data_IF_089721774532
#
_entry.id   IF_089721774532
#
_cell.length_a   1.000
_cell.length_b   1.000
_cell.length_c   1.000
_cell.angle_alpha   90.00
_cell.angle_beta   90.00
_cell.angle_gamma   90.00
#
_symmetry.space_group_name_H-M   'P 1'
#
loop_
_entity.id
_entity.type
_entity.pdbx_description
1 polymer ?
#
# COMPACT_ATOMS: atom_id res chain seq x y z
N UNK A 1 -16.98 4.49 23.38
CA UNK A 1 -16.15 3.26 22.64
C UNK A 1 -15.46 3.63 21.95
N UNK A 2 -15.53 4.30 20.77
CA UNK A 2 -14.49 4.86 19.62
C UNK A 2 -12.89 5.27 20.04
N UNK A 3 -12.84 6.25 21.24
CA UNK A 3 -11.65 6.52 21.84
C UNK A 3 -11.31 5.43 22.37
N UNK A 4 -11.93 4.42 23.21
CA UNK A 4 -11.03 3.37 24.04
C UNK A 4 -10.68 2.48 22.93
N UNK A 5 -11.55 1.90 21.65
CA UNK A 5 -10.78 1.13 20.83
C UNK A 5 -9.31 1.84 19.90
N UNK A 6 -9.45 3.15 19.41
CA UNK A 6 -8.43 3.82 19.27
C UNK A 6 -7.14 3.85 20.11
N UNK A 7 -7.41 4.09 21.27
CA UNK A 7 -6.14 3.58 22.25
C UNK A 7 -5.64 2.09 22.53
N UNK A 8 -6.01 1.69 22.38
CA UNK A 8 -6.16 0.18 22.35
C UNK A 8 -5.14 0.10 21.39
N UNK A 9 -5.59 0.50 19.96
CA UNK A 9 -5.06 0.00 18.60
C UNK A 9 -3.70 0.96 18.77
N UNK A 10 -3.53 2.01 19.35
CA UNK A 10 -2.15 2.96 19.35
C UNK A 10 -1.41 2.29 20.36
N UNK A 11 -1.73 2.00 21.69
CA UNK A 11 -0.84 0.98 22.23
C UNK A 11 -0.12 -0.52 21.48
N UNK A 12 -1.26 -1.20 21.06
CA UNK A 12 -0.90 -2.39 20.22
C UNK A 12 0.46 -1.88 18.90
N UNK A 13 0.14 -1.06 18.30
CA UNK A 13 1.00 -0.52 17.28
C UNK A 13 2.45 -0.23 17.94
N UNK A 14 2.45 0.29 18.92
CA UNK A 14 3.64 0.32 19.97
C UNK A 14 3.65 2.01 19.74
N UNK A 15 2.48 3.09 19.47
CA UNK A 15 2.88 4.37 19.35
C UNK A 15 2.71 5.18 20.70
N UNK A 16 1.92 4.62 21.85
CA UNK A 16 1.59 4.59 22.78
C UNK A 16 2.24 3.50 23.93
N UNK A 17 2.88 4.29 25.24
CA UNK A 17 2.80 3.09 26.05
C UNK A 17 1.37 2.57 26.93
N UNK A 18 1.87 2.24 27.82
CA UNK A 18 0.33 1.53 29.01
C UNK A 18 0.00 2.83 29.48
N UNK A 19 0.95 4.14 30.03
CA UNK A 19 0.10 4.95 30.42
C UNK A 19 -0.37 6.06 29.65
N UNK A 20 -0.35 6.01 28.19
CA UNK A 20 -0.67 7.10 27.60
C UNK A 20 0.17 8.30 26.86
N UNK A 21 1.74 7.57 27.40
CA UNK A 21 2.90 8.70 26.43
C UNK A 21 3.04 7.96 25.23
N UNK A 22 3.40 9.30 24.45
CA UNK A 22 4.61 8.70 22.53
C UNK A 22 5.60 8.15 23.48
N UNK A 23 5.47 6.76 22.48
CA UNK A 23 6.67 5.55 22.87
C UNK A 23 8.09 6.31 22.32
N UNK A 24 9.51 6.28 22.65
CA UNK A 24 10.22 6.35 22.02
C UNK A 24 11.22 5.20 21.19
N UNK A 25 11.60 5.42 20.16
CA UNK A 25 11.15 6.40 19.05
C UNK A 25 9.93 6.17 18.59
N UNK A 26 9.03 4.99 18.51
CA UNK A 26 8.02 4.45 17.71
C UNK A 26 7.01 6.03 17.13
N UNK A 27 5.97 6.32 18.43
CA UNK A 27 5.27 7.25 18.37
C UNK A 27 5.92 8.28 18.03
N UNK A 28 6.99 8.97 18.32
CA UNK A 28 7.32 10.43 18.00
C UNK A 28 7.65 10.09 16.22
N UNK A 29 8.24 9.16 15.97
CA UNK A 29 8.31 8.95 14.84
C UNK A 29 7.04 8.57 13.93
N UNK A 30 6.07 8.19 14.26
CA UNK A 30 4.49 7.98 13.71
C UNK A 30 3.78 9.32 13.73
N UNK A 31 3.87 10.14 14.49
CA UNK A 31 3.60 11.57 14.56
C UNK A 31 3.59 12.54 13.79
N UNK A 32 5.25 11.80 12.92
CA UNK A 32 5.69 13.15 11.66
C UNK A 32 5.59 12.80 10.69
N UNK A 33 4.85 11.56 10.54
CA UNK A 33 4.20 10.87 9.03
C UNK A 33 2.38 10.96 9.26
N UNK A 34 2.40 11.78 8.04
CA UNK A 34 0.87 12.44 8.22
C UNK A 34 -0.23 11.05 7.42
N UNK A 35 0.22 10.12 8.03
CA UNK A 35 -0.81 9.00 7.81
C UNK A 35 -1.39 8.47 8.50
N UNK A 36 -2.55 7.54 8.47
CA UNK A 36 -2.93 6.80 9.10
C UNK A 36 -1.96 6.12 10.42
N UNK A 37 -2.27 5.41 11.85
CA UNK A 37 -1.36 4.95 12.66
C UNK A 37 -0.45 3.91 11.75
N UNK A 38 -1.60 3.16 11.28
CA UNK A 38 -0.84 1.51 11.07
C UNK A 38 0.23 1.13 9.83
N UNK A 39 -0.16 2.70 8.42
CA UNK A 39 0.39 3.20 7.29
C UNK A 39 1.93 3.62 8.03
N UNK A 40 2.05 4.49 8.77
CA UNK A 40 2.91 5.21 9.64
C UNK A 40 3.73 3.83 10.55
N UNK A 41 3.34 2.94 10.76
CA UNK A 41 4.12 1.64 11.74
C UNK A 41 4.19 0.90 10.79
N UNK A 42 4.06 0.93 9.40
CA UNK A 42 4.25 0.17 8.37
C UNK A 42 5.04 0.53 7.56
N UNK A 43 5.78 1.96 7.48
CA UNK A 43 6.98 2.53 6.85
C UNK A 43 8.40 2.41 7.91
N UNK A 44 8.27 2.65 9.21
CA UNK A 44 8.67 2.04 10.43
C UNK A 44 9.51 1.11 10.38
N UNK A 45 8.55 0.35 10.63
CA UNK A 45 9.19 -1.92 10.11
C UNK A 45 9.65 -1.96 8.74
N UNK A 46 9.19 -0.93 7.72
CA UNK A 46 9.92 -1.52 6.74
C UNK A 46 11.50 -1.21 6.79
N UNK A 47 11.84 0.15 7.10
CA UNK A 47 13.25 0.30 7.58
C UNK A 47 13.92 -1.12 8.32
N UNK A 48 13.13 -2.20 8.79
CA UNK A 48 14.07 -3.37 9.86
C UNK A 48 13.76 -4.29 9.00
N UNK A 49 13.14 -4.43 7.74
CA UNK A 49 12.84 -5.59 6.95
C UNK A 49 14.04 -5.27 5.56
N UNK A 50 14.38 -3.81 5.24
CA UNK A 50 15.01 -3.57 4.03
C UNK A 50 14.15 -3.38 3.20
N UNK A 51 12.97 -2.88 3.06
CA UNK A 51 12.36 -2.60 2.09
C UNK A 51 11.21 -1.86 1.94
N UNK A 52 12.12 -0.65 2.42
CA UNK A 52 10.98 0.84 2.60
C UNK A 52 10.50 1.42 1.11
N UNK A 53 11.85 1.00 -0.03
CA UNK A 53 11.01 1.55 -1.47
C UNK A 53 10.07 1.15 -1.83
N UNK A 54 9.68 -0.08 -1.56
CA UNK A 54 8.56 -1.18 -2.06
C UNK A 54 7.28 -0.81 -0.97
N UNK A 55 7.14 -0.72 0.57
CA UNK A 55 6.35 -0.25 1.32
C UNK A 55 5.81 1.32 0.89
N UNK A 56 6.82 2.00 0.54
CA UNK A 56 6.42 2.84 0.34
C UNK A 56 4.89 3.58 -0.71
N UNK A 57 5.24 2.73 -2.10
CA UNK A 57 4.71 2.67 -3.03
C UNK A 57 3.22 2.17 -2.52
N UNK A 58 3.43 0.90 -2.01
CA UNK A 58 2.28 -0.19 -1.09
C UNK A 58 1.13 1.14 -0.24
N UNK A 59 2.15 1.77 0.49
CA UNK A 59 1.17 2.59 1.50
C UNK A 59 0.95 3.82 0.80
N UNK A 60 1.21 4.60 -0.46
CA UNK A 60 0.78 5.33 -1.49
C UNK A 60 -0.65 4.93 -2.03
N UNK A 61 -0.58 3.72 -2.83
CA UNK A 61 -1.39 3.27 -3.22
C UNK A 61 -2.88 2.88 -2.43
N UNK A 62 -2.55 2.14 -1.27
CA UNK A 62 -3.47 2.51 -0.20
C UNK A 62 -4.40 3.49 0.12
N UNK A 63 -3.57 4.53 0.37
CA UNK A 63 -3.40 5.86 0.44
C UNK A 63 -4.78 6.83 -0.68
N UNK A 64 -5.14 6.02 -1.33
CA UNK A 64 -6.00 6.33 -3.04
C UNK A 64 -7.25 5.93 -2.74
N UNK A 65 -8.20 6.82 -3.53
CA UNK A 65 -9.07 6.11 -3.79
C UNK A 65 -8.96 4.51 -5.14
N UNK A 66 -9.77 3.74 -5.08
CA UNK A 66 -9.91 2.56 -5.81
C UNK A 66 -8.94 2.70 -7.10
N UNK A 67 -7.91 2.78 -7.19
CA UNK A 67 -7.16 2.42 -8.26
C UNK A 67 -7.86 1.74 -9.74
N UNK A 68 -8.56 0.68 -9.79
CA UNK A 68 -9.28 -0.01 -10.37
C UNK A 68 -10.48 0.74 -10.41
N UNK A 69 -10.67 0.60 -12.06
CA UNK A 69 -12.61 1.14 -12.36
C UNK A 69 -12.70 -0.32 -13.27
N UNK A 70 -14.07 -0.43 -13.36
CA UNK A 70 -14.82 -1.48 -13.81
C UNK A 70 -15.98 -1.04 -14.17
N UNK A 71 -16.20 -0.74 -15.82
CA UNK A 71 -17.42 -0.42 -16.60
C UNK A 71 -18.23 -1.47 -16.47
N UNK A 72 -19.89 -1.58 -16.81
CA UNK A 72 -20.89 -2.62 -16.76
C UNK A 72 -20.44 -3.44 -17.90
N UNK A 73 -20.49 -2.49 -18.70
CA UNK A 73 -20.34 -2.90 -20.15
C UNK A 73 -18.70 -3.63 -20.66
N UNK A 74 -18.15 -3.85 -20.05
CA UNK A 74 -16.51 -3.96 -20.39
C UNK A 74 -15.93 -4.79 -19.20
N UNK A 75 -16.92 -5.19 -18.31
CA UNK A 75 -16.35 -6.54 -16.87
C UNK A 75 -15.23 -7.68 -17.19
N UNK A 76 -15.32 -8.29 -18.31
CA UNK A 76 -14.57 -9.12 -18.58
C UNK A 76 -13.12 -8.82 -18.96
N UNK A 77 -12.95 -7.44 -19.86
CA UNK A 77 -12.08 -6.62 -20.70
C UNK A 77 -11.39 -6.49 -19.23
N UNK A 78 -11.88 -5.70 -18.64
CA UNK A 78 -11.80 -5.43 -16.79
C UNK A 78 -10.80 -6.48 -16.53
N UNK A 79 -11.65 -7.24 -15.93
CA UNK A 79 -11.24 -8.86 -15.38
C UNK A 79 -10.03 -9.32 -15.87
N UNK A 80 -9.82 -9.31 -17.63
CA UNK A 80 -8.64 -9.28 -18.35
C UNK A 80 -7.31 -8.89 -18.19
N UNK A 81 -7.44 -7.38 -18.09
CA UNK A 81 -6.65 -6.57 -17.96
C UNK A 81 -6.09 -6.33 -16.23
N UNK A 82 -6.67 -6.53 -15.31
CA UNK A 82 -6.76 -6.98 -14.06
C UNK A 82 -5.71 -8.07 -13.97
N UNK A 83 -6.00 -8.87 -14.55
CA UNK A 83 -5.14 -10.81 -14.15
C UNK A 83 -3.66 -10.31 -14.72
N UNK A 84 -3.16 -9.02 -15.80
CA UNK A 84 -2.20 -9.45 -16.21
C UNK A 84 -0.88 -8.81 -15.14
N UNK A 85 -1.60 -8.15 -14.01
CA UNK A 85 -0.19 -7.20 -13.28
C UNK A 85 -0.98 -8.40 -11.68
N UNK A 86 -1.87 -8.94 -11.71
CA UNK A 86 -2.24 -10.02 -10.53
C UNK A 86 -0.79 -10.77 -9.75
N UNK A 87 -0.77 -10.60 -8.97
CA UNK A 87 0.38 -11.48 -8.19
C UNK A 87 0.09 -12.23 -6.94
N UNK A 88 0.34 -13.75 -7.79
CA UNK A 88 -0.13 -14.26 -6.83
C UNK A 88 0.01 -14.59 -5.18
N UNK A 89 1.16 -13.62 -5.28
CA UNK A 89 1.40 -13.37 -3.63
C UNK A 89 0.61 -12.46 -2.82
N UNK A 90 -0.30 -11.46 -3.39
CA UNK A 90 -1.15 -11.21 -2.72
C UNK A 90 -1.39 -9.62 -3.58
N UNK A 91 -2.65 -8.88 -3.32
CA UNK A 91 -3.19 -7.56 -3.60
C UNK A 91 -1.82 -6.75 -3.59
N UNK A 92 -1.63 -6.18 -2.45
CA UNK A 92 -0.47 -5.35 -2.60
C UNK A 92 1.05 -5.78 -3.35
N UNK A 93 1.09 -6.67 -3.68
CA UNK A 93 2.17 -6.82 -4.76
C UNK A 93 2.11 -6.42 -5.83
N UNK A 94 0.54 -6.87 -6.52
CA UNK A 94 0.04 -6.10 -7.25
C UNK A 94 -0.64 -4.65 -7.54
N UNK A 95 -1.01 -4.42 -6.62
CA UNK A 95 -0.64 -2.44 -6.71
C UNK A 95 0.84 -2.20 -6.57
N UNK A 96 1.61 -2.55 -6.13
CA UNK A 96 2.98 -2.28 -6.52
C UNK A 96 3.58 -2.84 -8.05
N UNK A 97 2.77 -3.66 -8.68
CA UNK A 97 3.56 -4.48 -10.09
C UNK A 97 2.80 -2.82 -11.10
N UNK A 98 1.58 -2.77 -10.67
CA UNK A 98 1.01 -1.37 -11.20
C UNK A 98 1.38 -0.03 -11.10
N UNK A 99 2.19 0.23 -9.92
CA UNK A 99 2.29 1.29 -9.37
C UNK A 99 4.14 1.16 -10.71
N UNK A 100 5.22 0.29 -10.13
CA UNK A 100 6.32 0.07 -11.01
C UNK A 100 5.86 0.14 -12.61
N UNK A 101 5.20 -0.66 -13.27
CA UNK A 101 4.95 -0.82 -14.56
C UNK A 101 4.46 0.81 -14.91
N UNK A 102 3.70 1.40 -14.38
CA UNK A 102 3.22 2.88 -14.89
C UNK A 102 4.59 3.61 -14.56
N UNK A 103 5.46 3.66 -14.10
CA UNK A 103 6.76 4.51 -13.87
C UNK A 103 7.73 4.04 -14.61
N UNK A 104 7.79 2.56 -14.93
CA UNK A 104 8.84 2.38 -16.34
C UNK A 104 8.15 2.83 -17.64
N UNK A 105 6.72 3.02 -17.86
CA UNK A 105 6.03 3.50 -19.12
C UNK A 105 6.15 5.08 -19.20
N UNK A 106 6.37 5.79 -17.93
CA UNK A 106 6.55 7.53 -17.88
C UNK A 106 8.09 7.61 -18.37
N UNK A 107 9.16 6.49 -17.10
CA UNK A 107 10.46 6.87 -18.00
C UNK A 107 11.00 6.57 -19.33
N UNK A 108 10.63 5.83 -19.97
CA UNK A 108 10.93 5.90 -21.79
C UNK A 108 9.90 6.30 -22.07
N UNK A 109 9.04 6.61 -21.81
CA UNK A 109 8.76 7.81 -22.56
C UNK A 109 9.14 8.99 -22.51
N UNK A 110 9.52 9.60 -21.30
CA UNK A 110 10.24 10.76 -21.15
C UNK A 110 11.42 10.88 -22.31
N UNK A 111 12.34 9.54 -22.01
CA UNK A 111 13.63 9.83 -22.92
C UNK A 111 13.21 9.41 -24.58
N UNK A 112 11.89 9.61 -25.34
CA UNK A 112 11.82 9.38 -26.50
C UNK A 112 10.79 10.38 -27.02
N UNK A 113 10.36 11.36 -25.74
CA UNK A 113 9.48 12.19 -26.20
C UNK A 113 8.99 13.29 -25.08
N UNK A 114 8.72 14.22 -25.79
CA UNK A 114 8.11 15.38 -24.85
C UNK A 114 7.38 14.96 -23.90
N UNK A 115 7.61 15.64 -22.56
CA UNK A 115 6.59 15.26 -21.23
C UNK A 115 4.84 15.55 -21.39
N UNK A 116 4.81 16.27 -22.07
CA UNK A 116 2.89 16.12 -22.53
C UNK A 116 2.87 15.15 -23.29
N UNK A 117 3.61 14.71 -24.40
CA UNK A 117 3.60 12.75 -24.88
C UNK A 117 3.16 11.90 -23.71
N UNK A 118 4.56 12.00 -23.22
CA UNK A 118 4.74 10.67 -21.57
C UNK A 118 3.37 10.88 -21.19
N UNK A 119 2.74 12.33 -20.67
CA UNK A 119 1.59 11.75 -19.96
C UNK A 119 0.61 11.41 -20.53
N UNK A 120 0.21 11.50 -21.88
CA UNK A 120 -0.49 11.04 -22.75
C UNK A 120 -0.68 9.53 -23.04
N UNK A 121 0.38 9.28 -23.06
CA UNK A 121 0.97 7.50 -23.08
C UNK A 121 0.78 6.72 -21.49
N UNK A 122 1.09 7.53 -20.47
CA UNK A 122 0.44 7.15 -19.53
C UNK A 122 -1.27 7.29 -19.14
N UNK A 123 -1.76 8.19 -19.88
CA UNK A 123 -3.03 8.09 -19.22
C UNK A 123 -4.15 7.03 -20.66
N UNK A 124 -3.25 6.67 -22.14
CA UNK A 124 -3.93 5.72 -22.62
C UNK A 124 -3.29 4.51 -21.96
N UNK A 125 -2.54 4.25 -21.19
CA UNK A 125 -2.09 2.61 -20.59
C UNK A 125 -3.10 2.51 -19.11
N UNK A 126 -3.19 3.65 -18.92
CA UNK A 126 -4.16 3.13 -17.78
C UNK A 126 -5.60 3.21 -18.15
N UNK A 127 -6.71 3.61 -19.19
CA UNK A 127 -7.38 3.79 -20.02
C UNK A 127 -7.53 1.81 -20.37
N UNK A 128 -6.13 1.50 -20.76
CA UNK A 128 -6.16 0.28 -21.66
C UNK A 128 -6.17 -1.30 -20.45
N UNK A 129 -5.84 -0.95 -19.30
CA UNK A 129 -5.80 -1.37 -18.06
C UNK A 129 -6.51 -1.26 -16.89
N UNK A 130 -7.33 -0.48 -17.15
CA UNK A 130 -8.70 0.13 -16.54
C UNK A 130 -8.28 0.71 -14.97
N UNK A 131 -7.61 1.25 -14.76
CA UNK A 131 -6.36 1.98 -14.27
C UNK A 131 -7.37 3.34 -14.13
N UNK A 132 -7.43 4.39 -12.83
CA UNK A 132 -7.65 5.26 -13.00
C UNK A 132 -6.43 6.16 -12.87
N UNK A 133 -6.40 6.96 -14.01
CA UNK A 133 -5.06 7.77 -14.18
C UNK A 133 -5.16 9.13 -13.10
N UNK A 134 -6.74 9.69 -12.41
CA UNK A 134 -6.70 10.53 -11.43
C UNK A 134 -6.08 9.50 -9.96
N UNK A 135 -6.28 8.53 -9.68
CA UNK A 135 -5.89 8.13 -8.57
C UNK A 135 -4.53 7.39 -8.64
N UNK A 136 -4.04 6.97 -10.01
CA UNK A 136 -2.97 6.57 -9.95
C UNK A 136 -1.87 7.87 -9.78
N UNK A 137 -1.87 9.01 -10.45
CA UNK A 137 -1.49 10.31 -10.02
C UNK A 137 -1.81 10.87 -8.71
N UNK A 138 -2.36 10.70 -7.79
CA UNK A 138 -2.87 11.21 -6.30
C UNK A 138 -1.55 9.95 -5.39
N UNK A 139 -1.65 9.22 -6.32
CA UNK A 139 -0.58 7.91 -5.71
C UNK A 139 0.70 8.49 -5.66
N UNK A 140 0.95 9.20 -6.95
CA UNK A 140 2.58 9.19 -7.25
C UNK A 140 3.30 10.25 -6.04
N UNK A 141 2.10 11.25 -6.02
CA UNK A 141 2.34 12.59 -5.58
C UNK A 141 2.13 12.33 -3.95
N UNK A 142 1.56 11.33 -2.98
CA UNK A 142 1.32 10.81 -2.10
C UNK A 142 2.97 10.32 -1.62
N UNK A 143 3.15 9.07 -2.69
CA UNK A 143 4.60 8.60 -2.76
C UNK A 143 6.29 9.67 -2.43
N UNK A 144 6.14 10.43 -3.49
CA UNK A 144 6.53 12.09 -3.33
C UNK A 144 6.57 12.49 -1.95
N UNK A 145 5.76 13.12 -1.56
CA UNK A 145 5.33 13.46 -0.28
C UNK A 145 6.08 13.13 1.11
N UNK A 146 5.66 11.57 1.23
CA UNK A 146 5.81 10.37 1.84
C UNK A 146 7.42 10.48 2.02
N UNK A 147 7.70 9.90 1.11
CA UNK A 147 9.07 9.62 0.74
C UNK A 147 9.76 10.85 1.66
N UNK A 148 10.10 12.05 0.93
CA UNK A 148 10.70 13.56 1.51
C UNK A 148 10.45 13.49 3.20
N UNK A 149 9.48 13.00 3.88
CA UNK A 149 9.26 12.80 5.29
C UNK A 149 10.05 11.66 5.91
N UNK A 150 10.13 10.45 5.11
CA UNK A 150 11.27 9.32 5.55
C UNK A 150 12.81 9.80 5.52
N UNK A 151 12.80 10.36 4.49
CA UNK A 151 14.34 10.66 3.86
C UNK A 151 14.39 11.76 5.07
N UNK A 152 13.52 12.70 6.12
CA UNK A 152 14.16 13.80 6.50
C UNK A 152 14.17 13.22 8.30
N UNK A 153 13.61 12.64 8.06
CA UNK A 153 13.37 11.61 9.67
C UNK A 153 14.88 10.38 9.58
N UNK A 154 15.38 10.41 8.62
CA UNK A 154 16.96 9.54 8.57
C UNK A 154 16.35 8.43 8.57
N UNK A 155 15.15 8.20 8.16
CA UNK A 155 14.97 6.68 7.82
C UNK A 155 15.55 5.75 6.74
N UNK A 156 16.42 4.53 7.17
CA UNK A 156 16.48 3.94 5.86
C UNK A 156 15.79 3.92 4.33
N UNK A 157 16.13 4.70 3.04
CA UNK A 157 15.62 4.21 2.16
C UNK A 157 16.31 2.64 1.19
N UNK A 158 15.89 1.72 1.65
CA UNK A 158 16.23 0.74 1.02
C UNK A 158 15.00 -0.38 0.09
N UNK A 159 15.47 -0.92 -0.72
CA UNK A 159 14.74 -2.02 -1.43
C UNK A 159 15.21 -3.55 -1.25
N UNK A 160 14.24 -4.17 -1.25
CA UNK A 160 14.17 -5.95 -1.01
C UNK A 160 14.53 -6.60 -2.49
N UNK A 161 14.47 -6.13 -3.42
CA UNK A 161 14.49 -6.30 -4.72
C UNK A 161 13.95 -7.43 -5.32
N UNK A 162 14.44 -8.55 -5.57
CA UNK A 162 13.79 -9.39 -5.77
C UNK A 162 13.18 -10.09 -4.41
N UNK A 163 12.90 -10.41 -2.99
CA UNK A 163 12.91 -10.84 -2.64
C UNK A 163 11.92 -10.44 -1.80
N UNK A 164 10.62 -10.60 -2.35
CA UNK A 164 9.35 -10.11 -1.88
C UNK A 164 9.17 -10.81 -0.51
N UNK A 165 9.77 -12.22 -0.40
CA UNK A 165 9.51 -12.70 1.17
C UNK A 165 9.90 -11.39 2.44
N UNK A 166 10.58 -10.51 2.24
CA UNK A 166 11.17 -9.61 3.55
C UNK A 166 9.79 -8.34 3.40
N UNK A 167 8.58 -8.34 2.04
CA UNK A 167 8.10 -7.29 2.05
C UNK A 167 6.91 -7.87 2.72
N UNK A 168 6.47 -9.29 2.64
CA UNK A 168 5.39 -9.50 3.10
C UNK A 168 5.47 -9.83 4.65
N UNK A 169 7.18 -10.38 5.17
CA UNK A 169 6.88 -10.11 6.24
C UNK A 169 6.61 -9.29 7.20
N UNK A 170 7.16 -7.83 6.35
CA UNK A 170 6.89 -6.48 6.95
C UNK A 170 5.57 -6.40 6.93
N UNK A 171 4.58 -6.22 5.89
CA UNK A 171 3.18 -6.98 6.30
C UNK A 171 2.42 -6.96 7.08
N UNK A 172 3.47 -8.45 7.34
CA UNK A 172 2.14 -9.21 8.44
C UNK A 172 2.25 -8.55 9.48
N UNK A 173 4.15 -7.97 9.76
CA UNK A 173 4.26 -7.53 11.06
C UNK A 173 3.55 -6.03 11.62
N UNK A 174 3.42 -5.30 10.21
CA UNK A 174 2.74 -4.01 10.60
C UNK A 174 1.32 -3.98 10.16
N UNK A 175 0.59 -4.73 9.64
CA UNK A 175 -1.30 -4.83 9.38
C UNK A 175 -1.68 -5.94 10.46
N UNK A 176 -0.86 -6.46 11.48
CA UNK A 176 -0.99 -7.42 12.38
C UNK A 176 -2.59 -7.98 12.80
N UNK A 177 -3.22 -6.60 12.81
CA UNK A 177 -4.62 -5.99 13.70
C UNK A 177 -5.93 -6.62 12.16
N UNK A 178 -5.46 -6.57 11.31
CA UNK A 178 -5.91 -6.49 10.04
C UNK A 178 -5.86 -8.38 9.52
N UNK A 179 -5.39 -9.14 10.31
CA UNK A 179 -4.98 -10.44 10.42
C UNK A 179 -6.24 -11.16 9.51
N UNK A 180 -6.56 -12.31 9.56
CA UNK A 180 -7.67 -13.32 9.36
C UNK A 180 -7.14 -14.81 8.93
N UNK A 181 -7.94 -15.51 9.96
CA UNK A 181 -7.81 -16.88 9.61
C UNK A 181 -8.82 -17.94 8.90
N UNK A 182 -8.40 -18.50 7.90
CA UNK A 182 -9.33 -19.46 7.13
C UNK A 182 -10.09 -20.25 8.12
N UNK A 183 -11.38 -20.78 8.05
CA UNK A 183 -12.22 -21.69 9.21
C UNK A 183 -12.11 -22.77 7.94
N UNK A 184 -12.65 -24.59 8.03
CA UNK A 184 -12.75 -25.54 7.99
C UNK A 184 -13.87 -25.28 7.10
N UNK A 185 -14.90 -24.67 7.51
CA UNK A 185 -16.10 -24.17 6.57
C UNK A 185 -15.78 -23.13 5.15
N UNK A 186 -14.74 -22.69 4.94
CA UNK A 186 -14.03 -22.26 4.17
C UNK A 186 -14.46 -20.35 4.31
N UNK A 187 -15.05 -20.26 5.12
CA UNK A 187 -15.24 -18.68 5.65
C UNK A 187 -13.66 -18.39 5.98
N UNK A 188 -13.57 -17.05 6.88
CA UNK A 188 -12.43 -16.28 7.28
C UNK A 188 -13.06 -15.71 8.45
N UNK A 189 -12.51 -15.39 9.54
CA UNK A 189 -12.69 -15.26 10.54
C UNK A 189 -11.35 -14.47 11.27
N UNK A 190 -11.95 -12.99 11.57
CA UNK A 190 -10.91 -11.73 12.06
C UNK A 190 -9.88 -11.91 13.44
N UNK A 191 -8.76 -11.92 13.15
CA UNK A 191 -8.06 -12.07 14.68
C UNK A 191 -8.16 -11.21 16.22
N UNK A 192 -8.75 -9.99 15.56
CA UNK A 192 -8.63 -8.95 16.25
C UNK A 192 -10.01 -8.96 16.91
N UNK A 193 -10.97 -9.46 16.53
CA UNK A 193 -12.51 -9.37 17.01
C UNK A 193 -13.58 -10.72 16.73
N UNK A 194 -12.68 -11.74 16.37
CA UNK A 194 -13.25 -13.38 16.19
C UNK A 194 -14.53 -13.00 15.22
N UNK A 195 -14.68 -11.85 14.45
CA UNK A 195 -16.17 -11.96 13.36
C UNK A 195 -15.69 -12.56 12.08
N UNK A 196 -16.61 -13.13 11.87
CA UNK A 196 -16.80 -14.01 10.12
C UNK A 196 -16.76 -12.80 9.09
N UNK A 197 -15.46 -13.02 7.90
CA UNK A 197 -15.39 -12.08 6.96
C UNK A 197 -15.53 -13.06 5.62
N UNK A 198 -15.49 -12.32 4.75
CA UNK A 198 -15.28 -12.95 3.21
C UNK A 198 -13.82 -12.30 2.68
N UNK A 199 -13.37 -12.81 1.44
CA UNK A 199 -12.16 -12.22 0.72
C UNK A 199 -13.86 -11.77 -0.59
N UNK A 200 -13.44 -10.18 -0.62
CA UNK A 200 -13.56 -9.25 -1.51
C UNK A 200 -13.87 -9.85 -2.63
N UNK A 201 -15.17 -10.05 -3.80
CA UNK A 201 -14.95 -10.70 -5.19
C UNK A 201 -14.01 -9.65 -6.02
N UNK A 202 -13.09 -8.19 -5.80
CA UNK A 202 -12.39 -7.78 -6.48
C UNK A 202 -10.78 -8.35 -6.65
N UNK A 203 -10.32 -8.93 -5.13
CA UNK A 203 -8.85 -10.04 -4.90
C UNK A 203 -8.96 -10.87 -6.17
#
# INVERSE_FOLDING_TARGET
MAIMKSLELLISLGALTEEGVLSDPVGHQMVRLPLDPIYSKALIVASQFKCMEEMLIIVAMLSTESIYYTPREKLEESRAASRSYSNSEGDHLTLLSIYRASDELLEKSKLVSSREKAEKNLGKWCKDNFISIRSLRNARDIHSQIRRNVEQMGLGLSSCGGDMLLLRRCLAASFFINAAQKQPDGTYRALSGGQTVQIHPSS
#
